data_IF_859073028503
#
_entry.id   IF_859073028503
#
_cell.length_a   1.000
_cell.length_b   1.000
_cell.length_c   1.000
_cell.angle_alpha   90.00
_cell.angle_beta   90.00
_cell.angle_gamma   90.00
#
_symmetry.space_group_name_H-M   'P 1'
#
loop_
_entity.id
_entity.type
_entity.pdbx_description
1 polymer ?
#
# COMPACT_ATOMS: atom_id res chain seq x y z
N UNK A 1 6.04 -36.76 5.65
CA UNK A 1 5.80 -35.97 6.85
C UNK A 1 5.09 -34.81 6.28
N UNK A 2 3.87 -34.76 6.92
CA UNK A 2 3.10 -33.34 7.34
C UNK A 2 3.44 -31.86 7.79
N UNK A 3 3.97 -31.02 7.43
CA UNK A 3 4.46 -29.51 8.08
C UNK A 3 3.32 -29.37 9.40
N UNK A 4 3.57 -28.98 10.66
CA UNK A 4 2.53 -28.79 11.66
C UNK A 4 2.35 -27.33 11.09
N UNK A 5 1.09 -26.95 11.62
CA UNK A 5 0.01 -25.75 10.47
C UNK A 5 0.98 -24.61 11.08
N UNK A 6 1.56 -24.07 12.26
CA UNK A 6 2.38 -22.91 12.80
C UNK A 6 3.52 -22.66 11.75
N UNK A 7 4.13 -23.50 11.08
CA UNK A 7 5.63 -23.65 10.50
C UNK A 7 4.45 -23.30 8.91
N UNK A 8 3.04 -23.76 8.80
CA UNK A 8 2.90 -23.27 7.22
C UNK A 8 2.55 -21.34 7.12
N UNK A 9 1.85 -21.03 8.36
CA UNK A 9 1.46 -19.54 8.64
C UNK A 9 2.96 -19.04 8.52
N UNK A 10 3.98 -19.19 9.35
CA UNK A 10 5.36 -18.72 9.12
C UNK A 10 6.20 -18.58 7.75
N UNK A 11 5.86 -19.17 7.12
CA UNK A 11 6.04 -19.05 5.66
C UNK A 11 4.76 -18.22 5.04
N UNK A 12 3.92 -18.33 5.29
CA UNK A 12 3.33 -17.44 4.75
C UNK A 12 3.16 -16.16 4.73
N UNK A 13 3.36 -15.86 6.35
CA UNK A 13 3.76 -14.45 6.75
C UNK A 13 5.07 -13.89 6.56
N UNK A 14 6.24 -14.53 6.00
CA UNK A 14 6.99 -14.08 5.19
C UNK A 14 6.76 -13.87 3.57
N UNK A 15 5.98 -14.51 3.16
CA UNK A 15 5.28 -14.33 1.96
C UNK A 15 4.33 -13.20 1.26
N UNK A 16 4.15 -12.16 2.41
CA UNK A 16 2.65 -11.54 2.81
C UNK A 16 3.29 -10.27 2.42
N UNK A 17 4.83 -10.08 2.48
CA UNK A 17 5.38 -8.63 2.27
C UNK A 17 5.11 -8.37 1.10
N UNK A 18 4.00 -7.23 0.51
CA UNK A 18 3.49 -6.42 0.05
C UNK A 18 1.98 -6.01 -0.91
N UNK A 19 1.71 -5.50 0.04
CA UNK A 19 0.18 -4.97 -0.66
C UNK A 19 0.86 -3.57 -1.28
N UNK A 20 1.83 -3.59 -1.66
CA UNK A 20 2.04 -2.55 -2.96
C UNK A 20 1.26 -2.84 -4.64
N UNK A 21 1.29 -1.52 -5.23
CA UNK A 21 0.65 -1.11 -5.79
C UNK A 21 1.74 -2.16 -7.12
N UNK A 22 1.08 -2.70 -8.00
CA UNK A 22 1.94 -4.47 -8.74
C UNK A 22 1.38 -5.53 -8.04
N UNK A 23 1.10 -5.80 -6.51
CA UNK A 23 1.05 -7.00 -6.46
C UNK A 23 -0.19 -8.02 -6.66
N UNK A 24 0.03 -8.97 -7.32
CA UNK A 24 -1.16 -9.86 -7.78
C UNK A 24 -2.33 -9.79 -6.60
N UNK A 25 -2.88 -9.13 -6.67
CA UNK A 25 -4.41 -8.84 -5.88
C UNK A 25 -5.45 -10.68 -5.80
N UNK A 26 -5.26 -11.38 -7.19
CA UNK A 26 -6.18 -12.81 -6.78
C UNK A 26 -4.99 -13.21 -5.25
N UNK A 27 -3.61 -13.37 -5.97
CA UNK A 27 -2.60 -14.46 -4.66
C UNK A 27 -2.96 -13.90 -3.47
N UNK A 28 -2.82 -12.89 -3.07
CA UNK A 28 -3.14 -12.48 -1.80
C UNK A 28 -4.68 -12.53 -1.08
N UNK A 29 -5.49 -12.55 -1.79
CA UNK A 29 -7.13 -12.60 -1.34
C UNK A 29 -7.16 -14.59 -1.07
N UNK A 30 -6.55 -15.14 -1.88
CA UNK A 30 -5.99 -16.15 -1.19
C UNK A 30 -5.43 -16.40 -0.45
N UNK A 31 -4.34 -15.86 -0.04
CA UNK A 31 -3.50 -16.42 1.08
C UNK A 31 -4.76 -15.99 1.93
N UNK A 32 -5.43 -15.10 2.38
CA UNK A 32 -6.30 -14.75 3.19
C UNK A 32 -7.52 -15.46 3.03
N UNK A 33 -8.18 -16.31 2.25
CA UNK A 33 -8.97 -17.26 2.23
C UNK A 33 -8.27 -18.83 2.85
N UNK A 34 -7.13 -18.93 2.74
CA UNK A 34 -6.59 -20.48 3.26
C UNK A 34 -6.52 -19.90 5.18
N UNK A 35 -6.35 -19.00 5.46
CA UNK A 35 -6.17 -19.02 6.56
C UNK A 35 -7.88 -18.05 7.46
N UNK A 36 -8.67 -17.64 6.96
CA UNK A 36 -9.65 -16.83 6.71
C UNK A 36 -10.75 -17.62 5.73
N UNK A 37 -11.27 -18.91 5.68
CA UNK A 37 -12.21 -19.30 4.52
C UNK A 37 -13.25 -18.42 4.22
N UNK A 38 -13.75 -17.77 5.30
CA UNK A 38 -15.13 -16.59 4.93
C UNK A 38 -14.99 -15.41 5.66
N UNK A 39 -16.18 -14.73 5.03
CA UNK A 39 -16.25 -13.18 5.51
C UNK A 39 -16.11 -12.44 4.38
N UNK A 40 -15.19 -11.07 4.62
CA UNK A 40 -15.60 -9.85 3.63
C UNK A 40 -13.58 -10.00 3.39
N UNK A 41 -13.66 -9.75 2.00
CA UNK A 41 -12.32 -9.22 1.87
C UNK A 41 -12.18 -7.85 1.76
N UNK A 42 -11.16 -7.53 2.68
CA UNK A 42 -10.58 -6.29 2.86
C UNK A 42 -9.13 -6.51 2.77
N UNK A 43 -8.76 -5.08 1.94
CA UNK A 43 -7.57 -4.63 1.80
C UNK A 43 -7.24 -3.07 3.21
N UNK A 44 -7.05 -3.54 4.45
CA UNK A 44 -6.53 -2.46 4.88
C UNK A 44 -5.41 -1.55 4.91
N UNK A 45 -4.84 -1.73 4.36
CA UNK A 45 -4.12 -0.41 3.10
C UNK A 45 -3.07 -0.51 2.27
N UNK A 46 -3.80 -0.18 1.34
CA UNK A 46 -3.71 0.14 -0.34
C UNK A 46 -2.78 1.11 -0.15
N UNK A 47 -1.53 0.42 -0.60
CA UNK A 47 -0.66 1.86 -1.00
C UNK A 47 -0.17 2.45 -2.24
N UNK A 48 -1.24 3.44 -2.90
CA UNK A 48 -1.25 4.32 -4.10
C UNK A 48 0.38 4.67 -4.34
N UNK A 49 1.11 5.29 -3.61
CA UNK A 49 2.57 5.85 -2.94
C UNK A 49 3.41 5.26 -2.34
N UNK A 50 4.18 5.76 -1.95
CA UNK A 50 5.31 5.24 -0.73
C UNK A 50 5.93 6.99 -0.22
N UNK A 51 6.71 6.51 1.38
CA UNK A 51 7.15 7.49 2.13
C UNK A 51 8.80 7.78 1.28
N UNK A 52 8.86 9.07 1.69
CA UNK A 52 10.77 9.53 1.31
C UNK A 52 11.34 9.72 2.34
N UNK A 53 12.61 9.35 2.06
CA UNK A 53 14.14 9.25 2.88
C UNK A 53 14.95 10.48 2.45
N UNK A 54 15.71 11.10 3.57
CA UNK A 54 16.45 12.00 3.05
C UNK A 54 17.54 11.29 2.19
N UNK A 55 18.19 12.05 0.88
CA UNK A 55 19.51 11.64 0.12
C UNK A 55 18.72 10.51 -0.90
N UNK A 56 17.22 10.11 -0.92
CA UNK A 56 16.79 9.50 -2.14
C UNK A 56 16.40 10.06 -2.87
N UNK A 57 15.54 9.69 -4.14
CA UNK A 57 14.97 10.14 -4.92
C UNK A 57 13.19 10.51 -4.53
N UNK A 58 12.45 11.45 -4.97
CA UNK A 58 11.14 10.92 -4.47
C UNK A 58 10.23 9.67 -4.95
N UNK A 59 9.38 9.15 -4.26
CA UNK A 59 8.92 7.69 -4.56
C UNK A 59 7.42 8.04 -4.63
N UNK A 60 7.23 7.96 -6.22
CA UNK A 60 6.07 7.91 -6.97
C UNK A 60 5.67 6.72 -7.38
N UNK A 61 4.45 6.48 -8.13
CA UNK A 61 3.65 5.48 -8.61
C UNK A 61 2.56 5.91 -10.05
N UNK A 62 2.48 5.25 -10.86
CA UNK A 62 1.55 5.84 -12.25
C UNK A 62 0.03 5.28 -11.95
N UNK A 63 -0.40 6.49 -12.06
CA UNK A 63 -1.70 6.23 -11.65
C UNK A 63 -2.42 5.24 -12.38
N UNK A 64 -2.24 4.85 -13.89
CA UNK A 64 -2.78 3.39 -14.14
C UNK A 64 -2.40 2.48 -13.42
N UNK A 65 -1.33 2.19 -12.61
CA UNK A 65 -1.10 1.20 -11.66
C UNK A 65 -1.84 1.21 -10.73
N UNK A 66 -1.96 2.01 -10.13
CA UNK A 66 -2.88 2.50 -8.80
C UNK A 66 -4.37 2.21 -9.01
N UNK A 67 -4.93 2.48 -10.68
CA UNK A 67 -6.63 2.43 -10.68
C UNK A 67 -6.49 0.90 -11.24
N UNK A 68 -5.43 0.78 -11.72
CA UNK A 68 -5.65 -1.07 -12.15
C UNK A 68 -6.00 -1.71 -11.01
N UNK A 69 -5.01 -1.95 -9.98
CA UNK A 69 -5.48 -2.65 -8.99
C UNK A 69 -6.58 -2.13 -7.79
N UNK A 70 -6.56 -1.01 -7.63
CA UNK A 70 -7.77 -0.71 -7.37
C UNK A 70 -9.26 -1.15 -7.85
N UNK A 71 -8.83 -1.01 -9.24
CA UNK A 71 -10.53 -1.67 -9.79
C UNK A 71 -10.49 -3.05 -9.98
N UNK A 72 -9.21 -4.05 -10.27
CA UNK A 72 -9.37 -5.21 -9.63
C UNK A 72 -9.62 -5.92 -8.48
N UNK A 73 -9.27 -4.97 -7.17
CA UNK A 73 -9.63 -5.42 -5.73
C UNK A 73 -11.28 -5.28 -5.53
N UNK A 74 -12.26 -4.01 -6.49
CA UNK A 74 -13.26 -3.62 -6.33
C UNK A 74 -13.95 -4.67 -7.30
N UNK A 75 -13.71 -5.13 -8.32
CA UNK A 75 -14.62 -6.23 -9.02
C UNK A 75 -14.65 -7.61 -8.20
N UNK A 76 -13.92 -7.87 -7.03
CA UNK A 76 -13.63 -9.33 -6.56
C UNK A 76 -14.44 -8.64 -5.12
N UNK A 77 -15.82 -7.41 -5.20
CA UNK A 77 -16.32 -7.01 -4.36
C UNK A 77 -15.20 -6.92 -2.69
N UNK A 78 -14.20 -6.28 -3.19
CA UNK A 78 -12.94 -6.19 -1.84
C UNK A 78 -13.61 -4.71 -1.00
N UNK A 79 -13.47 -4.47 0.07
CA UNK A 79 -12.92 -3.19 0.98
C UNK A 79 -11.93 -2.70 0.86
N UNK A 80 -11.89 -1.48 0.83
CA UNK A 80 -10.22 -1.44 0.22
C UNK A 80 -9.93 0.42 1.27
N UNK A 81 -9.22 0.39 1.87
CA UNK A 81 -8.36 1.71 2.64
C UNK A 81 -6.97 2.04 2.18
N UNK A 82 -7.30 3.39 1.91
CA UNK A 82 -6.24 4.19 1.00
C UNK A 82 -4.88 4.44 2.35
N UNK A 83 -3.89 4.32 1.99
CA UNK A 83 -2.39 3.94 2.56
C UNK A 83 -1.72 5.20 1.81
N UNK A 84 -1.47 6.28 1.44
CA UNK A 84 -2.46 7.27 2.45
C UNK A 84 -3.32 7.78 1.32
N UNK A 85 -4.72 8.33 1.65
CA UNK A 85 -5.35 9.34 0.79
C UNK A 85 -5.39 10.46 0.56
N UNK A 86 -4.51 11.28 1.77
CA UNK A 86 -3.66 12.27 2.50
C UNK A 86 -2.75 12.18 3.52
N UNK A 87 -1.39 12.29 2.92
CA UNK A 87 -0.50 11.44 4.24
C UNK A 87 -0.24 13.54 4.61
N UNK A 88 -0.09 14.62 4.29
CA UNK A 88 0.18 15.61 5.13
C UNK A 88 1.78 16.00 5.29
N UNK A 89 1.85 16.52 6.52
CA UNK A 89 3.58 16.89 6.70
C UNK A 89 3.90 16.23 8.22
N UNK A 90 5.04 15.54 8.58
CA UNK A 90 5.52 15.14 9.56
C UNK A 90 5.91 16.52 10.19
N UNK A 91 5.41 17.45 10.92
CA UNK A 91 5.78 18.82 11.66
C UNK A 91 6.53 18.44 12.87
N UNK A 92 8.18 19.47 13.11
CA UNK A 92 8.63 19.45 13.91
C UNK A 92 9.75 18.00 13.72
N UNK A 93 9.46 17.39 14.98
CA UNK A 93 10.66 16.46 15.22
C UNK A 93 9.42 14.70 15.03
N UNK A 94 8.65 15.04 14.52
CA UNK A 94 8.02 13.68 14.26
C UNK A 94 8.00 12.78 13.10
N UNK A 95 8.82 13.11 12.89
CA UNK A 95 9.18 12.38 11.28
C UNK A 95 10.09 11.02 11.89
N UNK A 96 9.83 10.04 11.45
CA UNK A 96 10.34 8.59 11.93
C UNK A 96 11.45 8.16 10.75
N UNK A 97 11.86 6.99 11.19
CA UNK A 97 13.01 6.35 10.20
C UNK A 97 12.58 5.15 10.21
N UNK A 98 13.33 4.48 8.98
CA UNK A 98 13.81 2.90 8.92
C UNK A 98 15.34 2.43 8.82
N UNK A 99 15.23 1.20 8.90
CA UNK A 99 16.75 0.73 9.02
C UNK A 99 16.06 -0.09 7.61
N UNK A 100 17.23 -0.10 6.72
CA UNK A 100 16.91 0.30 5.11
C UNK A 100 18.42 -0.71 4.85
N UNK A 101 18.58 -2.25 4.50
CA UNK A 101 19.87 -2.74 3.93
C UNK A 101 21.05 -2.52 5.43
N UNK A 102 20.58 -2.73 6.60
CA UNK A 102 21.45 -1.83 7.61
C UNK A 102 21.56 -0.37 7.77
N UNK A 103 20.89 0.27 7.14
CA UNK A 103 21.83 1.86 7.23
C UNK A 103 20.28 2.34 7.88
N UNK A 104 20.85 3.26 8.77
CA UNK A 104 19.86 4.48 9.03
C UNK A 104 19.13 4.86 8.01
N UNK A 105 17.62 5.68 7.83
CA UNK A 105 17.44 6.17 6.51
C UNK A 105 16.37 7.21 7.32
N UNK A 106 16.34 8.56 7.68
CA UNK A 106 15.43 9.09 8.22
C UNK A 106 14.63 9.61 7.06
N UNK A 107 13.26 9.26 7.53
CA UNK A 107 11.79 9.83 6.62
C UNK A 107 12.02 11.40 6.50
N UNK A 108 11.56 11.83 5.67
CA UNK A 108 11.78 13.74 5.26
C UNK A 108 10.16 13.94 6.29
N UNK A 109 10.42 15.45 5.94
CA UNK A 109 9.53 15.82 6.76
C UNK A 109 7.87 16.17 5.86
N UNK A 110 8.05 16.44 4.73
CA UNK A 110 6.96 15.74 3.79
C UNK A 110 6.61 14.88 3.89
N UNK A 111 4.98 14.25 3.85
CA UNK A 111 4.02 13.03 4.04
C UNK A 111 3.41 13.28 3.05
N UNK A 112 3.44 13.86 1.78
CA UNK A 112 2.61 13.65 0.51
C UNK A 112 2.37 11.96 0.23
N UNK A 113 3.64 11.40 -0.11
CA UNK A 113 3.28 10.16 -0.29
C UNK A 113 2.59 9.77 -1.68
N UNK A 114 3.13 10.78 -2.53
CA UNK A 114 2.37 10.52 -3.79
C UNK A 114 0.66 10.05 -3.86
N UNK A 115 0.32 10.39 -2.20
CA UNK A 115 -1.38 9.72 -2.48
C UNK A 115 -2.29 10.96 -3.56
N UNK A 116 -3.45 10.58 -3.29
CA UNK A 116 -4.46 11.00 -3.91
C UNK A 116 -4.63 12.51 -4.02
N UNK A 117 -4.19 13.49 -3.07
CA UNK A 117 -4.18 14.20 -2.09
C UNK A 117 -2.79 14.55 -1.61
N UNK A 118 -1.97 15.94 -2.24
CA UNK A 118 -0.76 16.36 -1.63
C UNK A 118 -0.95 17.04 -0.45
N UNK A 119 0.32 16.92 0.03
CA UNK A 119 1.01 17.49 1.02
C UNK A 119 -0.03 18.50 1.34
N UNK A 120 -0.22 19.72 0.47
CA UNK A 120 -1.08 20.68 0.66
C UNK A 120 -2.72 20.56 0.53
N UNK A 121 -3.06 19.53 0.15
CA UNK A 121 -4.17 19.17 -0.15
C UNK A 121 -5.00 19.31 -1.46
N UNK A 122 -4.35 19.36 -2.68
CA UNK A 122 -4.60 19.46 -3.55
C UNK A 122 -4.73 18.21 -3.99
N UNK A 123 -5.72 17.99 -5.22
CA UNK A 123 -6.40 16.62 -5.95
C UNK A 123 -4.70 16.36 -6.79
N UNK A 124 -4.47 15.21 -6.53
CA UNK A 124 -3.60 14.76 -7.86
C UNK A 124 -3.75 14.45 -9.08
N UNK A 125 -4.38 15.08 -9.70
CA UNK A 125 -5.74 15.15 -11.38
C UNK A 125 -5.84 13.78 -11.39
N UNK A 126 -4.55 13.02 -11.65
CA UNK A 126 -4.52 11.85 -12.52
C UNK A 126 -5.64 10.84 -11.73
N UNK A 127 -5.36 10.75 -10.26
CA UNK A 127 -5.45 9.58 -9.69
C UNK A 127 -7.35 9.92 -9.08
N UNK A 128 -7.40 10.86 -9.39
CA UNK A 128 -9.26 11.75 -8.89
C UNK A 128 -10.34 11.21 -9.73
N UNK A 129 -9.64 12.04 -11.67
CA UNK A 129 -10.52 12.06 -12.71
C UNK A 129 -10.77 11.19 -13.66
N UNK A 130 -10.31 10.37 -13.08
CA UNK A 130 -10.58 9.07 -13.82
C UNK A 130 -12.16 8.84 -13.67
N UNK A 131 -13.61 9.42 -13.46
CA UNK A 131 -14.65 9.29 -13.12
C UNK A 131 -15.45 9.28 -14.53
N UNK A 132 -14.95 9.37 -15.87
CA UNK A 132 -15.52 9.41 -17.36
C UNK A 132 -15.62 7.79 -17.47
N UNK A 133 -14.77 6.68 -17.22
CA UNK A 133 -14.77 5.24 -17.52
C UNK A 133 -14.61 4.40 -16.43
N UNK A 134 -15.57 4.45 -15.98
CA UNK A 134 -15.41 3.28 -14.71
C UNK A 134 -17.10 2.85 -14.97
#
# INVERSE_FOLDING_TARGET
MVLNDWKKQMIIIRKAKSSLVSANVTLNFDQLRYTQAEGPLVNSEFYPGYLDRWGHPHSTKTTESVVKTLTEMLSMNASVNFYLFHGGTSYGFTAGSNIINNAFQACITSYDYDAPLSEAGDPHTEVLCTSGKL
#
